data_IF_115777577047
#
_entry.id   IF_115777577047
#
_cell.length_a   1.000
_cell.length_b   1.000
_cell.length_c   1.000
_cell.angle_alpha   90.00
_cell.angle_beta   90.00
_cell.angle_gamma   90.00
#
_symmetry.space_group_name_H-M   'P 1'
#
loop_
_entity.id
_entity.type
_entity.pdbx_description
1 polymer ?
#
# COMPACT_ATOMS: atom_id res chain seq x y z
N UNK A 1 9.98 -2.83 8.52
CA UNK A 1 9.72 -3.35 6.91
C UNK A 1 10.50 -3.29 5.97
N UNK A 2 10.98 -1.91 5.59
CA UNK A 2 11.73 -1.52 4.64
C UNK A 2 13.57 -1.93 4.70
N UNK A 3 13.68 -1.97 6.20
CA UNK A 3 14.99 -2.15 5.86
C UNK A 3 15.45 -3.53 6.80
N UNK A 4 14.38 -4.38 7.17
CA UNK A 4 14.33 -5.97 7.01
C UNK A 4 14.55 -6.47 5.22
N UNK A 5 13.94 -5.78 4.52
CA UNK A 5 13.81 -6.15 2.91
C UNK A 5 15.06 -5.88 2.58
N UNK A 6 15.97 -4.01 2.65
CA UNK A 6 17.32 -3.97 2.30
C UNK A 6 18.16 -4.83 2.61
N UNK A 7 18.19 -4.92 3.85
CA UNK A 7 19.76 -5.73 4.68
C UNK A 7 19.64 -7.20 4.28
N UNK A 8 18.83 -7.87 4.50
CA UNK A 8 17.86 -9.57 4.09
C UNK A 8 18.45 -9.26 2.70
N UNK A 9 18.29 -9.23 1.87
CA UNK A 9 17.65 -9.50 0.31
C UNK A 9 18.73 -8.20 -0.42
N UNK A 10 19.62 -7.15 0.32
CA UNK A 10 20.30 -6.40 -0.18
C UNK A 10 19.88 -5.88 -1.38
N UNK A 11 18.62 -5.27 -1.94
CA UNK A 11 17.41 -4.87 -2.28
C UNK A 11 17.61 -3.05 -2.12
N UNK A 12 17.14 -2.17 -2.77
CA UNK A 12 17.10 -1.01 -3.13
C UNK A 12 15.69 -1.16 -2.48
N UNK A 13 14.37 -0.30 -1.75
CA UNK A 13 13.39 -0.26 -1.33
C UNK A 13 12.76 0.76 -1.19
N UNK A 14 11.92 0.67 -2.91
CA UNK A 14 11.16 2.29 -2.61
C UNK A 14 9.72 2.55 -1.50
N UNK A 15 9.83 3.47 -0.81
CA UNK A 15 8.85 3.51 0.49
C UNK A 15 7.86 4.85 -0.01
N UNK A 16 6.77 4.14 -0.27
CA UNK A 16 5.57 4.77 -0.49
C UNK A 16 4.49 4.75 0.71
N UNK A 17 4.23 5.30 0.92
CA UNK A 17 3.14 5.55 1.98
C UNK A 17 1.52 5.85 2.05
N UNK A 18 0.93 4.86 2.04
CA UNK A 18 -0.83 5.33 2.15
C UNK A 18 -1.27 6.45 2.99
N UNK A 19 -0.64 7.42 2.99
CA UNK A 19 -0.68 8.75 4.04
C UNK A 19 -0.60 9.71 3.31
N UNK A 20 -1.50 10.91 4.11
CA UNK A 20 -1.66 12.64 3.70
C UNK A 20 -2.13 12.53 2.17
N UNK A 21 -3.59 12.04 2.54
CA UNK A 21 -4.24 11.90 1.19
C UNK A 21 -5.32 10.72 1.50
N UNK A 22 -5.16 9.57 1.99
CA UNK A 22 -6.52 9.16 1.90
C UNK A 22 -7.35 8.47 2.80
N UNK A 23 -8.22 9.96 2.53
CA UNK A 23 -9.69 9.93 3.09
C UNK A 23 -10.58 8.88 2.01
N UNK A 24 -10.69 8.96 0.82
CA UNK A 24 -11.59 8.63 -0.21
C UNK A 24 -12.16 7.22 0.46
N UNK A 25 -13.16 6.75 0.10
CA UNK A 25 -13.68 4.98 0.03
C UNK A 25 -14.03 4.58 -0.81
N UNK A 26 -14.18 4.41 -1.61
CA UNK A 26 -15.02 3.12 -2.49
C UNK A 26 -15.76 2.76 -1.78
N UNK A 27 -16.79 2.36 -2.16
CA UNK A 27 -18.58 1.44 -1.54
C UNK A 27 -18.79 0.42 -2.44
N UNK A 28 -19.44 -0.48 -2.36
CA UNK A 28 -20.17 -1.96 -2.71
C UNK A 28 -21.01 -1.46 -2.53
N UNK A 29 -22.61 -0.22 -1.86
CA UNK A 29 -24.07 0.14 -2.35
C UNK A 29 -23.21 1.63 -1.81
N UNK A 30 -24.44 2.26 -2.16
CA UNK A 30 -24.97 3.62 -2.00
C UNK A 30 -25.36 4.15 -0.66
N UNK A 31 -25.89 2.85 -0.46
CA UNK A 31 -26.82 3.01 0.94
C UNK A 31 -26.14 1.90 2.22
N UNK A 32 -26.84 2.27 3.31
CA UNK A 32 -26.55 1.55 4.66
C UNK A 32 -27.85 1.68 5.29
N UNK A 33 -28.21 0.05 5.46
CA UNK A 33 -29.66 -0.21 6.20
C UNK A 33 -28.72 -0.67 8.00
N UNK A 34 -29.30 0.20 8.77
CA UNK A 34 -28.97 -0.84 9.94
C UNK A 34 -30.59 -0.41 11.26
N UNK A 35 -30.87 -0.98 11.58
CA UNK A 35 -32.16 -1.66 12.32
C UNK A 35 -33.02 -0.87 11.76
N UNK A 36 -32.97 -0.92 10.21
CA UNK A 36 -34.64 -0.57 9.94
C UNK A 36 -34.49 0.64 9.29
N UNK A 37 -33.29 1.61 9.40
CA UNK A 37 -33.05 2.79 8.73
C UNK A 37 -32.49 2.87 8.03
N UNK A 38 -32.36 3.78 6.26
CA UNK A 38 -31.60 3.61 5.41
C UNK A 38 -30.67 5.20 5.33
N UNK A 39 -29.58 4.75 5.15
CA UNK A 39 -28.83 6.49 4.85
C UNK A 39 -27.77 6.16 3.97
N UNK A 40 -26.96 7.23 3.36
CA UNK A 40 -25.94 7.31 2.69
C UNK A 40 -24.81 6.75 3.15
N UNK A 41 -24.05 5.68 2.46
CA UNK A 41 -22.73 4.83 2.81
C UNK A 41 -22.02 5.88 3.59
N UNK A 42 -21.06 5.71 4.34
CA UNK A 42 -20.05 6.43 4.63
C UNK A 42 -19.07 6.45 3.55
N UNK A 43 -18.32 7.61 2.60
CA UNK A 43 -17.47 7.35 2.12
C UNK A 43 -16.28 7.89 2.27
N UNK A 44 -15.76 8.13 3.70
CA UNK A 44 -14.77 8.52 3.82
C UNK A 44 -14.47 10.13 4.15
N UNK A 45 -13.47 10.39 5.27
CA UNK A 45 -14.08 11.79 5.82
C UNK A 45 -13.74 12.97 5.05
N UNK A 46 -13.30 12.79 4.24
CA UNK A 46 -13.54 13.65 2.67
C UNK A 46 -14.57 14.47 2.34
N UNK A 47 -15.74 12.72 2.51
CA UNK A 47 -16.77 13.00 1.71
C UNK A 47 -18.15 13.52 2.96
N UNK A 48 -17.80 12.36 4.22
CA UNK A 48 -19.28 12.74 5.18
C UNK A 48 -18.68 11.82 6.29
N UNK A 49 -19.54 12.14 7.33
CA UNK A 49 -19.22 11.38 8.92
C UNK A 49 -19.32 10.36 8.76
N UNK A 50 -18.59 9.27 9.55
CA UNK A 50 -19.31 7.83 9.72
C UNK A 50 -20.31 7.62 10.30
N UNK A 51 -20.61 8.41 11.89
CA UNK A 51 -21.63 8.50 12.72
C UNK A 51 -23.47 7.86 11.55
N UNK A 52 -23.95 6.90 12.24
CA UNK A 52 -25.08 6.44 11.83
C UNK A 52 -26.49 7.26 11.75
N UNK A 53 -26.23 8.76 11.49
CA UNK A 53 -27.48 9.52 11.39
C UNK A 53 -27.67 10.44 10.20
N UNK A 54 -28.33 11.40 9.58
CA UNK A 54 -28.53 11.92 8.81
C UNK A 54 -27.88 13.05 8.88
N UNK A 55 -27.25 13.47 9.55
CA UNK A 55 -26.72 15.06 9.40
C UNK A 55 -24.95 14.56 9.37
N UNK A 56 -24.62 13.79 9.98
CA UNK A 56 -23.15 12.88 9.32
C UNK A 56 -22.96 12.23 8.06
N UNK A 57 -24.02 11.77 7.41
CA UNK A 57 -24.14 10.99 6.37
C UNK A 57 -24.43 12.06 4.89
N UNK A 58 -24.89 13.27 5.44
CA UNK A 58 -24.70 14.42 3.97
C UNK A 58 -23.10 14.60 3.93
N UNK A 59 -22.87 14.66 2.23
CA UNK A 59 -22.04 14.86 1.96
C UNK A 59 -21.56 16.47 2.66
N UNK A 60 -20.50 16.69 3.04
CA UNK A 60 -20.06 18.07 3.08
C UNK A 60 -18.89 18.75 2.50
N UNK A 61 -19.23 19.95 1.32
CA UNK A 61 -17.73 20.10 0.80
C UNK A 61 -16.92 21.35 1.76
N UNK A 62 -16.77 21.70 2.81
CA UNK A 62 -16.12 21.97 3.84
C UNK A 62 -15.34 21.11 4.17
N UNK A 63 -15.40 19.89 4.33
CA UNK A 63 -14.10 18.59 4.19
C UNK A 63 -13.07 18.21 3.23
N UNK A 64 -13.43 19.03 1.71
CA UNK A 64 -12.32 18.90 0.71
C UNK A 64 -11.17 19.56 1.56
N UNK A 65 -11.66 20.69 2.22
CA UNK A 65 -10.62 21.84 2.67
C UNK A 65 -9.84 20.92 4.23
N UNK A 66 -10.66 20.32 5.34
CA UNK A 66 -10.40 19.69 6.01
C UNK A 66 -8.99 18.57 6.27
N UNK A 67 -9.44 17.74 4.75
CA UNK A 67 -8.58 16.82 4.25
C UNK A 67 -7.00 17.44 3.73
N UNK A 68 -7.41 19.02 2.96
CA UNK A 68 -5.82 19.01 3.04
C UNK A 68 -5.14 19.54 3.90
N UNK A 69 -6.09 20.14 4.71
CA UNK A 69 -4.94 20.98 6.11
C UNK A 69 -4.58 19.60 7.11
N UNK A 70 -5.53 18.51 6.89
CA UNK A 70 -4.48 17.03 7.53
C UNK A 70 -3.30 16.77 6.59
N UNK A 71 -3.43 16.71 5.62
CA UNK A 71 -2.84 15.95 4.17
C UNK A 71 -1.39 16.77 4.66
N UNK A 72 -1.47 17.94 4.66
CA UNK A 72 -0.30 18.84 4.73
C UNK A 72 0.07 18.94 5.93
N UNK A 73 -0.36 19.25 7.16
CA UNK A 73 0.67 18.82 8.30
C UNK A 73 1.11 17.46 8.70
N UNK A 74 0.50 16.32 8.03
CA UNK A 74 0.64 14.73 7.96
C UNK A 74 2.43 15.19 7.50
N UNK A 75 2.15 15.66 5.95
CA UNK A 75 3.21 15.01 4.80
C UNK A 75 4.51 15.94 5.33
N UNK A 76 4.06 17.19 6.43
CA UNK A 76 4.91 18.27 6.96
C UNK A 76 6.10 17.24 7.92
N UNK A 77 4.99 16.44 8.72
CA UNK A 77 5.86 15.85 9.93
C UNK A 77 6.41 14.79 9.24
N UNK A 78 6.15 13.82 8.29
CA UNK A 78 6.74 12.63 7.82
C UNK A 78 8.18 13.06 7.44
N UNK A 79 8.17 14.11 6.34
CA UNK A 79 9.51 14.57 5.40
C UNK A 79 10.52 15.18 6.75
N UNK A 80 9.84 15.76 7.80
CA UNK A 80 10.63 15.88 8.82
C UNK A 80 11.59 14.75 9.48
N UNK A 81 10.80 13.21 9.48
CA UNK A 81 11.09 12.36 10.09
C UNK A 81 12.24 11.59 9.21
N UNK A 82 11.53 11.51 7.65
CA UNK A 82 12.34 11.12 6.47
C UNK A 82 14.01 11.36 6.46
N UNK A 83 14.17 13.05 6.94
CA UNK A 83 15.29 13.99 6.42
C UNK A 83 15.65 14.46 7.80
N UNK A 84 15.02 14.51 9.00
CA UNK A 84 15.30 15.39 9.94
C UNK A 84 16.38 13.81 10.94
N UNK A 85 16.80 12.99 10.43
CA UNK A 85 17.58 11.93 11.69
C UNK A 85 16.25 11.10 12.15
N UNK A 86 15.20 10.61 12.12
CA UNK A 86 14.53 9.95 12.78
C UNK A 86 14.66 8.84 11.96
N UNK A 87 15.25 8.62 10.38
CA UNK A 87 15.40 7.97 9.40
C UNK A 87 16.87 7.30 9.64
N UNK A 88 17.30 7.79 10.43
CA UNK A 88 18.77 7.25 10.29
C UNK A 88 19.16 5.81 10.63
N UNK A 89 19.77 4.83 10.25
CA UNK A 89 20.10 3.77 10.15
C UNK A 89 20.63 3.17 11.46
N UNK A 90 21.08 4.28 12.70
CA UNK A 90 21.61 4.20 13.86
C UNK A 90 20.68 3.90 14.66
N UNK A 91 19.38 4.88 14.49
CA UNK A 91 17.81 4.41 14.93
C UNK A 91 17.06 3.28 15.02
N UNK A 92 17.78 2.29 14.11
CA UNK A 92 16.94 1.30 14.09
C UNK A 92 16.34 0.30 14.96
N UNK A 93 17.50 0.50 16.01
CA UNK A 93 16.34 -0.05 17.01
C UNK A 93 15.15 0.29 17.79
N UNK A 94 15.28 1.46 18.03
CA UNK A 94 14.29 2.77 18.24
C UNK A 94 13.06 2.52 17.47
N UNK A 95 13.13 1.47 16.18
CA UNK A 95 11.54 1.94 15.15
C UNK A 95 10.94 0.39 15.61
N UNK A 96 11.55 -0.48 16.22
CA UNK A 96 11.00 -1.39 17.27
C UNK A 96 10.01 -1.07 18.30
N UNK A 97 8.84 -0.61 18.02
CA UNK A 97 7.46 -1.24 19.05
C UNK A 97 7.89 -1.36 19.95
N UNK A 98 7.72 -0.49 21.53
CA UNK A 98 7.74 -1.78 22.46
C UNK A 98 7.02 -2.99 22.91
N UNK A 99 5.79 -2.64 22.40
CA UNK A 99 4.60 -4.10 22.48
C UNK A 99 5.13 -5.08 21.54
N UNK A 100 5.88 -5.62 20.49
CA UNK A 100 6.78 -6.33 19.89
C UNK A 100 7.45 -6.82 20.94
N UNK A 101 7.66 -6.45 21.92
CA UNK A 101 9.03 -7.31 23.02
C UNK A 101 8.32 -8.95 23.20
N UNK A 102 9.31 -9.95 23.37
CA UNK A 102 8.87 -11.01 24.22
C UNK A 102 8.43 -12.29 22.73
N UNK A 103 8.50 -11.86 21.93
CA UNK A 103 8.32 -12.36 20.43
C UNK A 103 9.75 -13.16 19.77
N UNK A 104 9.12 -14.72 19.13
CA UNK A 104 10.63 -14.88 18.41
C UNK A 104 10.69 -14.16 17.35
N UNK A 105 9.92 -13.65 16.73
CA UNK A 105 9.86 -12.52 15.80
C UNK A 105 10.74 -11.06 16.43
N UNK A 106 11.07 -10.87 17.50
CA UNK A 106 11.74 -9.55 18.37
C UNK A 106 12.87 -10.25 17.79
N UNK A 107 13.12 -11.22 18.35
CA UNK A 107 14.86 -11.95 18.43
C UNK A 107 15.29 -12.05 17.25
N UNK A 108 15.07 -12.28 16.20
CA UNK A 108 14.84 -12.02 14.86
C UNK A 108 15.56 -10.58 13.81
N UNK A 109 14.54 -9.77 14.89
CA UNK A 109 14.69 -8.49 14.38
C UNK A 109 15.68 -7.61 14.87
N UNK A 110 15.86 -8.46 16.10
CA UNK A 110 16.97 -7.95 16.90
C UNK A 110 18.69 -8.47 16.79
N UNK A 111 18.70 -9.53 16.37
CA UNK A 111 20.13 -10.14 15.43
C UNK A 111 19.74 -8.87 14.25
N UNK A 112 19.08 -8.80 13.29
CA UNK A 112 19.17 -8.08 12.28
C UNK A 112 19.70 -6.85 12.74
N UNK A 113 19.08 -6.20 13.30
CA UNK A 113 19.48 -4.63 13.94
C UNK A 113 21.07 -4.34 14.33
N UNK A 114 21.49 -5.50 15.55
CA UNK A 114 22.63 -5.40 15.59
C UNK A 114 23.49 -6.43 14.56
N UNK A 115 23.60 -6.79 13.82
CA UNK A 115 24.18 -6.63 12.12
C UNK A 115 24.16 -5.70 11.54
N UNK A 116 23.58 -4.81 11.61
CA UNK A 116 22.95 -3.39 11.09
C UNK A 116 24.22 -2.52 11.64
N UNK A 117 24.44 -2.37 13.11
CA UNK A 117 25.15 -1.66 14.07
C UNK A 117 26.48 -2.01 13.42
N UNK A 118 26.88 -3.53 13.57
CA UNK A 118 28.71 -3.91 12.93
C UNK A 118 28.68 -3.59 11.83
N UNK A 119 27.55 -3.55 10.40
CA UNK A 119 27.57 -2.63 9.36
C UNK A 119 27.97 -1.68 9.18
N UNK A 120 27.50 -0.40 10.26
CA UNK A 120 28.08 0.84 10.30
C UNK A 120 29.11 0.68 10.84
N UNK A 121 29.71 0.00 12.33
CA UNK A 121 30.88 0.69 12.71
C UNK A 121 31.72 0.08 11.89
N UNK A 122 31.75 -0.94 10.97
CA UNK A 122 32.72 -1.47 9.82
C UNK A 122 32.90 -0.50 8.41
N UNK A 123 31.88 0.44 8.51
CA UNK A 123 31.52 1.39 7.05
C UNK A 123 32.46 2.49 7.68
N UNK A 124 32.63 2.82 9.25
CA UNK A 124 33.26 4.15 10.27
C UNK A 124 34.47 3.67 10.28
N UNK A 125 34.71 2.47 10.45
CA UNK A 125 36.44 1.92 10.87
C UNK A 125 37.08 1.99 9.24
N UNK A 126 36.42 1.76 7.80
CA UNK A 126 36.60 1.91 6.68
C UNK A 126 37.32 3.34 6.20
N UNK A 127 36.28 4.38 6.89
CA UNK A 127 36.61 5.74 7.32
C UNK A 127 34.94 6.19 5.90
N UNK A 128 33.85 5.32 5.81
CA UNK A 128 32.97 5.93 5.31
C UNK A 128 31.34 6.17 6.34
N UNK A 129 31.94 6.90 7.48
CA UNK A 129 30.72 7.33 8.55
C UNK A 129 29.77 8.43 8.02
N UNK A 130 30.09 9.52 7.05
CA UNK A 130 29.99 10.72 6.91
C UNK A 130 28.78 10.75 5.79
N UNK A 131 28.45 9.94 5.04
CA UNK A 131 27.58 9.74 3.67
C UNK A 131 26.21 10.08 4.31
N UNK A 132 25.23 11.14 4.38
CA UNK A 132 23.88 11.70 3.87
C UNK A 132 23.19 10.49 4.14
N UNK A 133 23.08 9.41 2.77
CA UNK A 133 22.32 8.61 3.05
C UNK A 133 22.24 7.37 3.73
N UNK A 134 23.07 7.60 4.58
CA UNK A 134 22.76 6.88 6.21
C UNK A 134 21.82 7.19 7.21
N UNK A 135 21.88 8.16 7.08
CA UNK A 135 21.16 9.47 7.98
C UNK A 135 19.54 9.79 7.41
N UNK A 136 19.55 10.03 5.80
CA UNK A 136 18.04 10.10 5.12
C UNK A 136 17.51 9.41 4.37
N UNK A 137 16.13 9.46 4.23
CA UNK A 137 15.73 8.44 3.46
C UNK A 137 14.71 8.83 2.77
N UNK A 138 14.29 8.91 1.47
CA UNK A 138 13.57 9.31 0.45
C UNK A 138 11.97 8.62 0.73
N UNK A 139 10.84 9.61 1.15
CA UNK A 139 9.89 8.57 1.38
C UNK A 139 8.91 9.42 0.59
N UNK A 140 7.81 8.51 -0.20
CA UNK A 140 6.55 9.27 -0.72
C UNK A 140 5.47 8.71 -0.45
N UNK A 141 4.46 9.66 -0.64
CA UNK A 141 2.98 9.48 -0.50
C UNK A 141 2.36 9.11 -1.52
N UNK A 142 1.35 8.23 -1.45
CA UNK A 142 0.27 7.90 -2.48
C UNK A 142 -1.46 7.76 -1.75
N UNK A 143 -2.39 7.96 -2.59
CA UNK A 143 -4.00 7.59 -2.07
C UNK A 143 -4.38 6.77 -3.55
N UNK A 144 -5.58 6.51 -3.22
CA UNK A 144 -6.77 6.47 -4.57
C UNK A 144 -7.30 7.55 -5.10
N UNK A 145 -7.02 8.09 -6.14
CA UNK A 145 -7.62 9.12 -7.21
C UNK A 145 -9.36 8.87 -7.25
N UNK A 146 -9.67 9.26 -5.82
CA UNK A 146 -11.31 9.00 -6.07
C UNK A 146 -12.39 9.99 -6.69
N UNK A 147 -12.26 10.89 -5.52
CA UNK A 147 -12.81 12.12 -5.55
C UNK A 147 -12.24 13.10 -6.63
N UNK A 148 -12.29 13.04 -7.42
CA UNK A 148 -11.67 13.97 -8.77
C UNK A 148 -11.93 15.36 -8.52
N UNK A 149 -12.77 15.95 -7.73
CA UNK A 149 -13.12 17.00 -7.25
C UNK A 149 -11.95 17.77 -6.27
N UNK A 150 -11.75 16.93 -5.69
CA UNK A 150 -10.17 17.37 -5.14
C UNK A 150 -9.17 16.93 -5.63
N UNK A 151 -8.71 15.84 -6.86
CA UNK A 151 -7.56 15.80 -7.09
C UNK A 151 -7.40 16.59 -8.44
N UNK A 152 -8.70 17.64 -9.06
CA UNK A 152 -8.47 18.17 -9.97
C UNK A 152 -7.92 19.83 -9.41
N UNK A 153 -8.29 20.33 -7.86
CA UNK A 153 -8.23 21.82 -7.47
C UNK A 153 -6.51 21.15 -7.20
N UNK A 154 -5.72 20.15 -7.19
CA UNK A 154 -4.22 19.91 -7.15
C UNK A 154 -3.67 19.68 -8.22
N UNK A 155 -4.24 19.27 -9.47
CA UNK A 155 -3.33 19.54 -10.74
C UNK A 155 -2.69 21.08 -10.87
N UNK A 156 -1.29 20.66 -10.87
CA UNK A 156 -0.34 21.80 -11.37
C UNK A 156 0.10 21.69 -12.35
N UNK A 157 0.69 22.59 -13.03
CA UNK A 157 1.63 23.33 -14.44
C UNK A 157 3.19 22.92 -13.76
N UNK A 158 3.43 22.15 -14.31
CA UNK A 158 5.09 22.41 -13.86
C UNK A 158 6.25 23.58 -14.73
N UNK A 159 7.08 24.00 -13.95
CA UNK A 159 7.12 25.73 -13.84
C UNK A 159 8.43 25.94 -15.49
N UNK A 160 8.99 24.21 -15.49
CA UNK A 160 10.13 23.52 -16.69
C UNK A 160 9.66 23.28 -18.02
N UNK A 161 8.67 22.38 -17.28
CA UNK A 161 8.17 20.88 -18.60
C UNK A 161 6.74 22.25 -18.81
N UNK A 162 6.10 22.40 -18.35
CA UNK A 162 4.94 22.66 -18.78
C UNK A 162 3.96 21.63 -18.84
N UNK A 163 4.18 20.42 -18.41
CA UNK A 163 3.87 18.89 -17.95
C UNK A 163 2.94 19.32 -16.66
N UNK A 164 1.66 18.41 -16.63
CA UNK A 164 0.35 18.62 -15.92
C UNK A 164 0.42 17.32 -14.73
N UNK A 165 1.04 17.86 -13.62
CA UNK A 165 0.99 16.61 -12.41
C UNK A 165 -0.07 16.94 -11.15
N UNK A 166 -0.61 15.77 -11.11
CA UNK A 166 -1.75 15.95 -9.70
C UNK A 166 -0.32 16.24 -8.47
N UNK A 167 -0.73 17.49 -7.99
CA UNK A 167 0.34 17.20 -7.07
C UNK A 167 -0.58 16.99 -5.13
N UNK A 168 -1.54 16.58 -5.77
CA UNK A 168 -2.36 16.31 -4.15
C UNK A 168 -1.07 14.99 -3.10
N UNK A 169 -0.73 14.13 -4.18
CA UNK A 169 0.78 12.93 -3.75
C UNK A 169 1.66 13.09 -5.05
N UNK A 170 2.60 11.83 -4.17
CA UNK A 170 3.30 11.76 -5.32
C UNK A 170 3.00 10.37 -6.59
N UNK A 171 2.17 9.62 -6.10
CA UNK A 171 1.62 8.16 -6.75
C UNK A 171 0.31 8.57 -6.66
N UNK A 172 -0.12 7.94 -7.45
CA UNK A 172 -1.61 7.73 -7.28
C UNK A 172 -2.81 6.27 -7.96
N UNK A 173 -3.58 6.02 -7.42
CA UNK A 173 -4.38 4.46 -8.13
C UNK A 173 -5.04 4.91 -8.61
N UNK A 174 -6.03 4.44 -9.39
CA UNK A 174 -7.49 3.40 -9.73
C UNK A 174 -7.56 2.40 -9.12
N UNK A 175 -8.92 2.62 -8.15
CA UNK A 175 -9.48 1.30 -7.61
C UNK A 175 -10.00 0.39 -8.58
N UNK A 176 -10.34 -1.15 -7.92
CA UNK A 176 -10.59 -1.96 -9.06
C UNK A 176 -12.23 -2.02 -9.55
N UNK A 177 -12.82 -0.82 -8.74
CA UNK A 177 -14.26 -0.30 -8.72
C UNK A 177 -14.20 1.01 -9.66
N UNK A 178 -13.66 1.69 -10.38
CA UNK A 178 -13.06 3.17 -11.13
C UNK A 178 -12.29 3.11 -12.37
N UNK A 179 -11.64 1.40 -12.31
CA UNK A 179 -11.13 1.51 -13.78
C UNK A 179 -12.11 0.97 -15.21
N UNK A 180 -12.97 1.67 -15.17
CA UNK A 180 -13.08 1.93 -16.72
C UNK A 180 -12.99 2.10 -17.40
N UNK A 181 -12.81 1.70 -18.87
CA UNK A 181 -11.70 2.11 -19.94
C UNK A 181 -11.82 3.86 -20.34
N UNK A 182 -13.44 3.58 -20.26
CA UNK A 182 -13.81 4.86 -20.59
C UNK A 182 -14.46 6.03 -19.39
N UNK A 183 -13.99 5.41 -18.49
CA UNK A 183 -14.15 6.29 -17.08
C UNK A 183 -13.54 7.27 -16.98
N UNK A 184 -14.04 8.01 -16.04
CA UNK A 184 -13.35 9.48 -15.68
C UNK A 184 -12.17 9.22 -14.92
N UNK A 185 -11.72 8.09 -14.23
CA UNK A 185 -10.72 8.16 -13.33
C UNK A 185 -9.18 7.72 -14.32
N UNK A 186 -9.82 6.58 -15.41
CA UNK A 186 -9.00 7.26 -16.53
C UNK A 186 -8.55 7.69 -17.29
N UNK A 187 -9.45 8.85 -17.91
CA UNK A 187 -9.59 10.12 -18.07
C UNK A 187 -8.42 10.98 -17.58
N UNK A 188 -8.47 10.91 -16.18
CA UNK A 188 -7.97 12.14 -15.29
C UNK A 188 -6.76 11.46 -15.48
N UNK A 189 -6.44 10.31 -15.05
CA UNK A 189 -5.09 9.64 -14.50
C UNK A 189 -4.28 9.65 -16.40
N UNK A 190 -4.32 9.41 -17.42
CA UNK A 190 -4.07 9.89 -18.46
C UNK A 190 -3.43 10.99 -18.72
N UNK A 191 -4.21 12.22 -18.17
CA UNK A 191 -3.33 13.54 -18.71
C UNK A 191 -2.51 14.10 -17.58
N UNK A 192 -2.03 13.76 -16.06
CA UNK A 192 -1.04 13.63 -15.43
C UNK A 192 0.38 13.18 -15.11
N UNK A 193 0.92 13.37 -15.13
CA UNK A 193 2.83 12.57 -14.95
C UNK A 193 3.10 11.94 -14.04
N UNK A 194 2.55 12.47 -13.25
CA UNK A 194 2.52 11.48 -11.92
C UNK A 194 2.95 9.62 -12.35
N UNK A 195 4.05 8.89 -11.53
CA UNK A 195 3.55 7.58 -11.72
C UNK A 195 2.16 7.01 -10.82
N UNK A 196 2.05 6.06 -11.80
CA UNK A 196 -0.02 6.13 -11.65
C UNK A 196 0.37 4.13 -11.22
N UNK A 197 -0.58 3.83 -10.42
CA UNK A 197 -1.31 2.41 -10.58
C UNK A 197 -2.41 2.18 -10.54
N UNK A 198 -2.61 0.90 -11.05
CA UNK A 198 -4.32 0.40 -11.17
C UNK A 198 -4.38 -0.54 -10.33
N UNK A 199 -5.52 -1.02 -9.75
CA UNK A 199 -6.15 -2.19 -9.00
C UNK A 199 -6.00 -3.52 -9.94
N UNK A 200 -5.49 -4.47 -9.74
CA UNK A 200 -6.13 -5.67 -10.70
C UNK A 200 -6.44 -6.76 -9.95
N UNK A 201 -8.00 -6.63 -10.26
CA UNK A 201 -8.55 -7.53 -9.29
C UNK A 201 -9.34 -8.99 -10.35
N UNK A 202 -9.78 -10.08 -9.77
CA UNK A 202 -10.69 -11.02 -10.51
C UNK A 202 -11.24 -11.02 -12.02
N UNK A 203 -11.74 -9.78 -11.71
CA UNK A 203 -12.44 -9.67 -13.08
C UNK A 203 -11.73 -9.19 -14.05
N UNK A 204 -10.42 -8.41 -14.08
CA UNK A 204 -9.63 -8.27 -14.96
C UNK A 204 -9.33 -9.21 -15.90
N UNK A 205 -9.17 -9.26 -17.46
CA UNK A 205 -9.21 -9.65 -18.51
C UNK A 205 -7.90 -9.21 -18.86
N UNK A 206 -7.56 -10.15 -20.50
CA UNK A 206 -6.31 -9.61 -20.76
C UNK A 206 -6.26 -8.39 -21.86
N UNK A 207 -7.45 -8.82 -22.69
CA UNK A 207 -7.42 -7.10 -23.75
C UNK A 207 -7.98 -6.48 -22.77
N UNK A 208 -8.71 -6.17 -21.50
CA UNK A 208 -8.64 -5.16 -20.82
C UNK A 208 -7.53 -4.35 -20.64
N UNK A 209 -6.42 -5.51 -20.05
CA UNK A 209 -5.83 -4.89 -19.28
C UNK A 209 -4.77 -4.19 -20.22
N UNK A 210 -4.11 -4.58 -21.71
CA UNK A 210 -3.37 -4.21 -22.89
C UNK A 210 -4.09 -2.80 -22.67
N UNK A 211 -5.60 -2.42 -22.92
CA UNK A 211 -6.21 -1.39 -23.73
C UNK A 211 -5.81 -0.52 -22.18
N UNK A 212 -6.28 -0.91 -20.88
CA UNK A 212 -5.71 0.44 -19.67
C UNK A 212 -4.41 0.29 -20.05
N UNK A 213 -3.66 -0.35 -20.27
CA UNK A 213 -2.51 0.01 -20.54
C UNK A 213 -1.99 1.14 -21.41
N UNK A 214 -2.53 0.47 -22.98
CA UNK A 214 -1.94 1.46 -23.76
C UNK A 214 -2.72 3.16 -23.30
N UNK A 215 -3.65 3.00 -22.77
CA UNK A 215 -3.81 4.47 -22.72
C UNK A 215 -3.28 5.55 -21.44
N UNK A 216 -2.78 4.28 -20.65
CA UNK A 216 -2.43 5.36 -19.15
C UNK A 216 -0.99 5.07 -19.30
N UNK A 217 0.05 4.37 -20.27
CA UNK A 217 1.52 4.26 -20.55
C UNK A 217 1.39 4.07 -22.30
N UNK A 218 1.54 5.18 -22.50
CA UNK A 218 1.50 5.35 -24.09
C UNK A 218 2.58 5.33 -24.83
N UNK A 219 4.00 5.57 -24.30
CA UNK A 219 5.04 6.00 -24.79
C UNK A 219 6.15 4.64 -24.03
N UNK A 220 5.24 3.55 -22.97
CA UNK A 220 5.92 2.67 -22.74
C UNK A 220 7.19 2.70 -21.82
N UNK A 221 6.90 3.47 -20.62
CA UNK A 221 7.94 4.12 -19.96
C UNK A 221 7.60 2.83 -18.52
N UNK A 222 8.85 2.69 -18.77
CA UNK A 222 8.87 1.93 -17.42
C UNK A 222 8.54 1.83 -16.10
N UNK A 223 8.66 3.29 -15.69
CA UNK A 223 8.61 3.95 -14.30
C UNK A 223 7.20 4.70 -14.36
N UNK A 224 6.48 4.37 -15.32
CA UNK A 224 4.76 5.11 -15.09
C UNK A 224 3.58 4.55 -14.50
N UNK A 225 3.69 3.09 -15.02
CA UNK A 225 2.59 2.40 -14.40
C UNK A 225 2.92 1.15 -13.62
N UNK A 226 2.07 1.57 -12.53
CA UNK A 226 2.47 0.26 -11.28
C UNK A 226 0.69 -1.18 -11.43
N UNK A 227 0.81 -1.97 -11.73
CA UNK A 227 -0.23 -2.80 -11.57
C UNK A 227 -0.11 -3.73 -10.58
N UNK A 228 -1.36 -3.41 -9.39
CA UNK A 228 -1.28 -3.28 -8.07
C UNK A 228 -2.34 -4.90 -8.28
N UNK A 229 -1.63 -6.00 -8.44
CA UNK A 229 -2.86 -7.47 -8.33
C UNK A 229 -3.17 -7.63 -6.76
N UNK A 230 -4.98 -7.66 -6.44
CA UNK A 230 -5.25 -8.10 -5.78
C UNK A 230 -6.66 -9.35 -6.07
N UNK A 231 -5.60 -10.51 -6.24
CA UNK A 231 -7.09 -12.07 -6.62
C UNK A 231 -7.31 -12.64 -5.56
N UNK A 232 -6.58 -12.57 -4.45
CA UNK A 232 -7.18 -13.77 -3.34
C UNK A 232 -6.46 -14.26 -3.65
N UNK A 233 -5.86 -15.44 -2.45
CA UNK A 233 -4.92 -16.67 -2.57
C UNK A 233 -5.66 -17.52 -2.92
N UNK A 234 -6.40 -17.89 -3.11
CA UNK A 234 -7.48 -18.84 -3.96
C UNK A 234 -7.14 -18.56 -5.44
N UNK A 235 -6.95 -17.65 -6.06
CA UNK A 235 -7.41 -17.05 -7.27
C UNK A 235 -5.85 -16.83 -8.05
N UNK A 236 -5.20 -16.20 -7.39
CA UNK A 236 -3.90 -15.36 -7.77
C UNK A 236 -3.19 -16.35 -8.75
N UNK A 237 -2.73 -18.34 -8.36
CA UNK A 237 -2.24 -18.83 -9.21
C UNK A 237 -2.71 -19.17 -10.37
N UNK A 238 -4.05 -18.81 -9.95
CA UNK A 238 -4.92 -19.33 -11.66
C UNK A 238 -4.78 -18.04 -12.88
N UNK A 239 -5.48 -16.55 -12.28
CA UNK A 239 -5.64 -15.72 -12.63
C UNK A 239 -4.28 -14.63 -13.35
N UNK A 240 -3.32 -14.66 -12.69
CA UNK A 240 -2.13 -13.69 -13.05
C UNK A 240 -1.31 -14.36 -14.34
N UNK A 241 -0.68 -15.33 -14.33
CA UNK A 241 0.04 -15.75 -15.38
C UNK A 241 -0.39 -15.33 -17.14
N UNK A 242 -1.64 -15.64 -17.14
CA UNK A 242 -2.39 -15.05 -18.93
C UNK A 242 -1.98 -13.97 -18.57
N UNK A 243 -2.10 -12.73 -17.61
CA UNK A 243 -2.00 -11.09 -17.66
C UNK A 243 -0.62 -11.06 -17.51
N UNK A 244 0.45 -11.75 -17.14
CA UNK A 244 1.68 -11.62 -17.08
C UNK A 244 1.99 -11.81 -18.91
N UNK A 245 1.45 -12.97 -19.34
CA UNK A 245 1.84 -13.23 -20.37
C UNK A 245 1.73 -12.05 -21.64
N UNK A 246 -0.06 -11.89 -21.34
CA UNK A 246 -0.31 -10.99 -22.12
C UNK A 246 0.35 -9.42 -22.32
N UNK A 247 0.72 -8.90 -21.08
CA UNK A 247 1.39 -8.07 -20.93
C UNK A 247 3.04 -7.94 -21.51
N UNK A 248 4.07 -9.48 -21.53
CA UNK A 248 5.22 -9.87 -21.83
C UNK A 248 5.05 -9.80 -23.34
N UNK A 249 4.13 -10.28 -24.27
CA UNK A 249 3.88 -10.49 -24.93
C UNK A 249 3.39 -9.19 -26.18
N UNK A 250 2.81 -8.30 -25.42
CA UNK A 250 3.06 -6.85 -26.18
C UNK A 250 3.81 -6.14 -26.13
N UNK A 251 5.41 -6.42 -25.22
CA UNK A 251 6.49 -5.82 -24.80
C UNK A 251 5.99 -4.55 -23.80
N UNK A 252 4.82 -4.67 -22.94
CA UNK A 252 4.71 -3.64 -21.99
C UNK A 252 5.68 -3.91 -20.94
N UNK A 253 5.78 -2.38 -20.10
CA UNK A 253 6.84 -2.07 -19.60
C UNK A 253 6.16 -1.80 -18.16
N UNK A 254 5.96 -2.48 -17.34
CA UNK A 254 4.78 -2.71 -15.90
C UNK A 254 5.89 -2.46 -14.75
N UNK A 255 5.94 -1.80 -13.28
CA UNK A 255 6.07 -2.60 -12.32
C UNK A 255 4.75 -3.46 -11.88
N UNK A 256 4.90 -4.96 -11.49
CA UNK A 256 4.18 -5.48 -10.69
C UNK A 256 4.39 -5.76 -9.26
N UNK A 257 3.21 -5.42 -9.02
CA UNK A 257 2.74 -5.58 -7.11
C UNK A 257 1.79 -6.04 -6.53
N UNK A 258 2.15 -6.83 -5.60
CA UNK A 258 0.89 -7.27 -5.38
C UNK A 258 0.12 -6.87 -3.97
N UNK A 259 -1.34 -6.64 -3.78
CA UNK A 259 -1.90 -6.11 -2.49
C UNK A 259 -2.48 -7.29 -2.23
N UNK A 260 -1.94 -8.14 -1.07
CA UNK A 260 -2.74 -9.49 -1.16
C UNK A 260 -3.80 -9.06 0.38
N UNK A 261 -4.16 -8.34 0.70
CA UNK A 261 -5.24 -7.61 1.59
C UNK A 261 -6.92 -7.78 1.03
N UNK A 262 -7.20 -6.78 -0.19
CA UNK A 262 -8.56 -6.45 -0.42
C UNK A 262 -8.99 -7.53 -0.96
N UNK A 263 -8.47 -8.57 -1.59
CA UNK A 263 -8.98 -9.66 -1.77
C UNK A 263 -9.63 -10.82 -0.97
N UNK A 264 -9.01 -10.82 0.46
CA UNK A 264 -8.85 -11.70 1.36
C UNK A 264 -9.44 -11.04 2.56
N UNK A 265 -10.49 -10.30 2.15
CA UNK A 265 -11.53 -9.83 3.34
C UNK A 265 -12.60 -11.08 3.65
N UNK A 266 -12.84 -11.45 4.77
CA UNK A 266 -14.03 -12.20 4.91
C UNK A 266 -14.79 -11.50 6.19
N UNK A 267 -15.90 -12.25 6.60
CA UNK A 267 -16.59 -11.93 7.69
C UNK A 267 -16.67 -12.61 8.47
N UNK A 268 -16.50 -12.44 9.85
CA UNK A 268 -15.92 -12.94 11.13
C UNK A 268 -17.32 -13.51 11.69
N UNK A 269 -17.84 -14.18 12.39
CA UNK A 269 -19.09 -14.96 12.67
C UNK A 269 -19.71 -13.68 14.19
N UNK A 270 -18.63 -13.02 14.19
CA UNK A 270 -18.72 -11.60 15.02
C UNK A 270 -19.70 -10.45 14.26
N UNK A 271 -19.53 -10.86 13.20
CA UNK A 271 -19.99 -9.99 12.12
C UNK A 271 -19.06 -8.94 11.85
N UNK A 272 -17.51 -8.36 12.22
CA UNK A 272 -16.38 -7.94 12.08
C UNK A 272 -15.70 -8.66 10.64
N UNK A 273 -15.43 -7.71 9.95
CA UNK A 273 -14.87 -7.91 8.53
C UNK A 273 -13.59 -8.46 9.59
N UNK A 274 -12.86 -9.27 9.27
CA UNK A 274 -11.35 -10.05 9.23
C UNK A 274 -10.49 -10.13 7.84
N UNK A 275 -9.57 -10.28 8.10
CA UNK A 275 -8.37 -11.33 7.12
C UNK A 275 -7.73 -12.05 7.85
N UNK A 276 -7.74 -13.39 7.31
CA UNK A 276 -6.60 -14.38 7.72
C UNK A 276 -5.20 -14.10 7.68
N UNK A 277 -4.28 -13.77 8.39
CA UNK A 277 -2.83 -13.56 7.74
C UNK A 277 -2.08 -14.58 7.10
N UNK A 278 -2.76 -16.00 7.28
CA UNK A 278 -2.47 -17.00 6.73
C UNK A 278 -2.70 -16.83 5.34
N UNK A 279 -3.73 -16.55 4.60
CA UNK A 279 -4.28 -15.96 3.21
C UNK A 279 -3.19 -14.59 2.67
N UNK A 280 -3.14 -13.69 3.20
CA UNK A 280 -2.47 -12.94 3.04
C UNK A 280 -1.16 -13.60 2.97
N UNK A 281 -0.23 -14.40 3.72
CA UNK A 281 0.69 -14.84 3.29
C UNK A 281 0.69 -15.46 1.76
N UNK A 282 0.03 -16.58 1.83
CA UNK A 282 -0.21 -17.58 0.61
C UNK A 282 -0.23 -16.90 -0.42
N UNK A 283 -1.35 -15.68 -0.21
CA UNK A 283 -1.26 -14.65 -2.15
C UNK A 283 -0.04 -14.26 -2.58
N UNK A 284 0.58 -13.46 -1.33
CA UNK A 284 2.30 -13.27 -1.43
C UNK A 284 3.07 -14.00 -1.91
N UNK A 285 3.01 -15.65 -1.55
CA UNK A 285 3.82 -16.53 -1.91
C UNK A 285 3.88 -16.97 -3.30
N UNK A 286 1.92 -16.96 -3.87
CA UNK A 286 2.12 -17.18 -5.06
C UNK A 286 2.04 -16.14 -5.92
N UNK A 287 2.14 -15.10 -5.68
CA UNK A 287 2.47 -13.84 -6.09
C UNK A 287 4.00 -14.13 -6.73
N UNK A 288 5.28 -14.54 -6.11
CA UNK A 288 6.18 -14.54 -6.56
C UNK A 288 6.60 -16.09 -7.31
N UNK A 289 5.35 -16.96 -6.67
CA UNK A 289 5.90 -18.87 -7.34
C UNK A 289 5.44 -18.35 -8.92
N UNK A 290 4.16 -17.60 -9.31
CA UNK A 290 3.68 -17.16 -10.93
C UNK A 290 5.04 -15.86 -11.38
N UNK A 291 5.59 -15.30 -10.73
CA UNK A 291 6.37 -14.23 -11.29
C UNK A 291 7.88 -15.44 -11.52
N UNK A 292 8.10 -16.16 -11.06
CA UNK A 292 9.79 -17.06 -10.64
C UNK A 292 9.10 -17.80 -12.04
N UNK A 293 8.13 -18.46 -11.85
CA UNK A 293 7.66 -19.55 -12.96
C UNK A 293 7.16 -18.81 -14.90
N UNK A 294 6.96 -17.74 -14.78
CA UNK A 294 6.80 -17.02 -15.98
C UNK A 294 7.80 -15.96 -16.71
N UNK A 295 9.28 -16.26 -15.16
CA UNK A 295 10.41 -15.26 -15.90
C UNK A 295 9.92 -14.19 -15.57
N UNK A 296 9.07 -13.26 -15.20
CA UNK A 296 8.77 -11.51 -14.57
C UNK A 296 9.08 -11.15 -13.25
N UNK A 297 9.35 -9.89 -12.98
CA UNK A 297 9.77 -9.59 -11.93
C UNK A 297 8.52 -9.05 -10.70
N UNK A 298 8.58 -9.82 -9.53
CA UNK A 298 7.72 -9.73 -8.37
C UNK A 298 8.01 -8.40 -7.79
N UNK A 299 8.18 -6.95 -8.37
CA UNK A 299 8.45 -5.62 -8.11
C UNK A 299 7.90 -4.96 -6.88
N UNK A 300 6.84 -5.46 -6.28
CA UNK A 300 6.42 -4.72 -4.88
C UNK A 300 5.33 -5.50 -3.90
N UNK A 301 5.27 -4.82 -2.69
CA UNK A 301 4.27 -5.38 -2.32
C UNK A 301 3.23 -4.15 -1.45
N UNK A 302 1.62 -3.93 -1.51
CA UNK A 302 0.92 -2.64 -1.54
C UNK A 302 0.10 -3.35 -0.40
N UNK A 303 0.32 -2.71 1.17
CA UNK A 303 -0.11 -3.38 2.21
C UNK A 303 -1.10 -2.59 2.80
N UNK A 304 -2.34 -3.01 4.00
CA UNK A 304 -2.86 -1.43 5.02
C UNK A 304 -2.26 -1.99 6.08
N UNK A 305 -1.25 -0.93 6.75
CA UNK A 305 -0.97 -1.38 8.04
C UNK A 305 -0.99 -0.69 9.20
N UNK A 306 -0.71 -0.50 10.28
CA UNK A 306 -0.85 0.34 11.75
C UNK A 306 0.55 -0.16 12.29
N UNK A 307 1.39 0.85 13.11
CA UNK A 307 2.11 0.77 14.20
C UNK A 307 1.62 0.89 15.54
N UNK A 308 -0.17 0.83 15.50
CA UNK A 308 -1.09 0.63 16.83
C UNK A 308 -1.24 -0.83 17.03
N UNK A 309 -1.12 -1.11 18.05
CA UNK A 309 -1.36 -2.19 18.86
C UNK A 309 -2.98 -2.98 18.34
N UNK A 310 -3.41 -3.11 17.19
CA UNK A 310 -4.87 -3.69 17.14
C UNK A 310 -5.02 -4.72 16.91
N UNK A 311 -6.08 -5.14 16.62
CA UNK A 311 -6.36 -6.60 16.90
C UNK A 311 -7.29 -7.12 15.80
N UNK A 312 -7.11 -6.73 14.14
CA UNK A 312 -8.27 -6.29 12.85
C UNK A 312 -7.91 -7.40 12.10
N UNK A 313 -6.49 -7.94 12.04
CA UNK A 313 -6.32 -9.56 11.16
C UNK A 313 -6.54 -10.55 12.33
N UNK A 314 -7.01 -11.78 11.91
CA UNK A 314 -6.84 -13.13 12.35
C UNK A 314 -5.46 -14.24 12.20
N UNK A 315 -5.33 -14.49 12.98
CA UNK A 315 -3.53 -15.32 12.66
C UNK A 315 -2.49 -14.80 13.31
N UNK A 316 -1.60 -14.71 12.66
CA UNK A 316 -0.21 -14.45 12.89
C UNK A 316 0.68 -15.28 13.96
N UNK A 317 1.76 -14.56 14.30
CA UNK A 317 3.03 -15.22 15.24
C UNK A 317 2.36 -15.23 16.29
N UNK A 318 1.91 -14.09 17.35
CA UNK A 318 0.79 -13.94 18.21
C UNK A 318 -0.65 -14.04 17.33
N UNK A 319 -1.26 -15.22 18.15
CA UNK A 319 -2.52 -15.57 17.23
C UNK A 319 -3.32 -14.89 17.75
N UNK A 320 -4.26 -13.89 16.78
CA UNK A 320 -5.42 -13.23 16.68
C UNK A 320 -6.73 -14.43 16.45
N UNK A 321 -7.57 -14.11 17.41
CA UNK A 321 -8.93 -15.44 16.95
C UNK A 321 -10.21 -14.57 16.92
N UNK A 322 -10.94 -14.87 16.08
CA UNK A 322 -11.94 -14.14 15.80
C UNK A 322 -12.89 -13.32 17.24
N UNK A 323 -12.85 -13.85 18.61
CA UNK A 323 -13.00 -13.42 19.87
C UNK A 323 -12.26 -12.49 19.96
N UNK A 324 -11.24 -12.36 19.67
CA UNK A 324 -9.94 -11.28 19.87
C UNK A 324 -10.08 -9.79 19.09
N UNK A 325 -11.27 -10.12 17.94
CA UNK A 325 -11.14 -9.00 17.58
C UNK A 325 -11.70 -7.72 18.08
N UNK A 326 -13.01 -7.52 19.35
CA UNK A 326 -13.48 -6.90 19.48
C UNK A 326 -12.54 -6.55 20.76
N UNK A 327 -11.30 -6.36 21.19
CA UNK A 327 -10.67 -6.07 21.80
C UNK A 327 -10.13 -4.55 21.18
N UNK A 328 -9.67 -4.78 20.47
CA UNK A 328 -8.91 -3.41 19.64
C UNK A 328 -8.98 -2.98 17.92
N UNK A 329 -10.34 -3.20 17.79
CA UNK A 329 -10.68 -2.94 15.95
C UNK A 329 -11.02 -1.45 16.04
N UNK A 330 -9.94 -0.93 15.63
CA UNK A 330 -9.89 0.59 15.49
C UNK A 330 -9.83 1.54 14.19
N UNK A 331 -10.55 0.09 13.22
CA UNK A 331 -11.21 0.47 11.49
C UNK A 331 -12.36 0.52 11.44
N UNK A 332 -13.05 1.68 10.70
CA UNK A 332 -14.17 1.12 9.89
C UNK A 332 -13.84 0.79 8.65
N UNK A 333 -13.45 0.85 8.21
CA UNK A 333 -13.17 0.37 6.57
C UNK A 333 -13.03 -0.82 6.87
N UNK A 334 -11.79 -1.88 6.45
CA UNK A 334 -10.71 -2.66 6.06
C UNK A 334 -9.78 -2.98 7.36
N UNK A 335 -9.74 -4.47 7.84
CA UNK A 335 -8.82 -4.94 8.49
C UNK A 335 -7.13 -4.27 8.44
N UNK A 336 -6.69 -4.01 8.90
CA UNK A 336 -5.11 -2.92 8.83
C UNK A 336 -4.17 -4.62 9.16
N UNK A 337 -3.23 -4.98 8.52
CA UNK A 337 -1.81 -5.36 9.71
C UNK A 337 -1.42 -4.39 11.19
N UNK A 338 -1.67 -5.64 11.77
CA UNK A 338 -0.24 -4.80 13.42
C UNK A 338 0.65 -4.39 13.02
N UNK A 339 1.86 -4.31 13.63
CA UNK A 339 3.17 -4.31 13.58
C UNK A 339 3.72 -5.51 13.77
N UNK A 340 3.40 -6.19 14.09
CA UNK A 340 3.77 -8.08 14.31
C UNK A 340 3.66 -8.47 12.99
N UNK A 341 2.75 -8.60 12.51
CA UNK A 341 2.28 -8.97 11.11
C UNK A 341 2.81 -8.38 10.33
N UNK A 342 2.95 -6.89 10.20
CA UNK A 342 3.38 -6.34 8.85
C UNK A 342 5.25 -6.71 9.12
N UNK A 343 5.71 -7.04 9.83
CA UNK A 343 7.23 -7.61 10.21
C UNK A 343 7.15 -8.75 9.73
N UNK A 344 7.03 -9.45 10.25
CA UNK A 344 6.03 -11.20 10.18
C UNK A 344 6.36 -10.91 8.37
N UNK A 345 5.73 -10.54 7.65
CA UNK A 345 5.20 -10.57 6.24
C UNK A 345 7.13 -10.03 5.94
N UNK A 346 7.44 -8.80 6.60
CA UNK A 346 9.01 -8.34 5.83
C UNK A 346 9.95 -9.35 5.81
N UNK A 347 9.61 -10.32 6.58
CA UNK A 347 10.73 -11.28 6.57
C UNK A 347 10.45 -12.27 5.83
N UNK A 348 9.39 -12.53 5.68
CA UNK A 348 9.04 -13.85 4.61
C UNK A 348 9.57 -12.88 3.43
N UNK A 349 9.41 -11.88 2.95
CA UNK A 349 9.23 -11.13 1.72
C UNK A 349 11.07 -11.02 1.10
N UNK A 350 11.73 -10.89 2.64
CA UNK A 350 13.22 -10.56 2.33
C UNK A 350 13.28 -11.91 2.03
N UNK A 351 13.16 -13.37 3.02
CA UNK A 351 13.46 -14.69 2.49
C UNK A 351 13.37 -14.96 0.86
N UNK A 352 12.40 -14.43 0.52
CA UNK A 352 11.84 -14.96 -1.22
C UNK A 352 12.73 -14.34 -1.76
N UNK A 353 13.12 -12.91 -1.81
CA UNK A 353 13.68 -11.73 -2.58
C UNK A 353 15.12 -12.62 -2.55
N UNK A 354 15.57 -12.94 -1.50
CA UNK A 354 17.17 -13.90 -1.58
C UNK A 354 17.29 -15.15 -1.85
N UNK A 355 15.90 -15.57 -2.30
CA UNK A 355 15.90 -16.91 -3.44
C UNK A 355 16.23 -16.43 -4.81
N UNK A 356 15.53 -15.33 -5.44
CA UNK A 356 15.06 -15.15 -6.43
C UNK A 356 16.31 -14.28 -7.09
N UNK A 357 17.00 -13.44 -5.93
CA UNK A 357 18.00 -12.86 -6.64
C UNK A 357 19.42 -13.57 -7.10
N UNK A 358 19.49 -14.81 -8.28
CA UNK A 358 20.36 -15.63 -8.74
C UNK A 358 21.07 -14.59 -9.76
#
# INVERSE_FOLDING_TARGET
MAIVMTFAAGCPVVKVGRMAGQFAKPRSANDETINGVTLPAYRGDIVNGIGFDEKSRVPDPERLLQSYHQSTATLNLLRAFAQGGFADLHQVHKWNLDFIANSALAEKYSQLADRIDETLAFMRACGMDSSPQLRETSFFTAHEALLLNYEEAFVRRDSLTNDYYDCSAHMLWIGDRTRQLDGAHVEFLRGVNNPIGVKVGPSMNNEDLIRLIDILNPDNDPGRLNLIVRMGADKVGDHLPQLIRAVEGEGKQVLWSCDPMHANTIKASSGYKTRDFAQILGEVKQFFQVHDAEGSYAGGIHIEMTGQNVTECIGGANPITEDGLSDRYHTHCDPRMNADQSLELAFLIAETLKQVKR
#
